data_IF_505734525242
#
_entry.id   IF_505734525242
#
_cell.length_a   1.000
_cell.length_b   1.000
_cell.length_c   1.000
_cell.angle_alpha   90.00
_cell.angle_beta   90.00
_cell.angle_gamma   90.00
#
_symmetry.space_group_name_H-M   'P 1'
#
loop_
_entity.id
_entity.type
_entity.pdbx_description
1 polymer ?
#
# COMPACT_ATOMS: atom_id res chain seq x y z
N UNK A 1 -43.79 5.22 -20.11
CA UNK A 1 -43.80 3.40 -19.64
C UNK A 1 -42.26 3.30 -20.52
N UNK A 2 -41.43 3.33 -19.36
CA UNK A 2 -39.79 2.14 -19.65
C UNK A 2 -40.36 1.30 -18.67
N UNK A 3 -39.62 0.03 -20.66
CA UNK A 3 -39.95 -1.21 -20.13
C UNK A 3 -38.49 -1.53 -19.30
N UNK A 4 -38.91 -1.84 -18.27
CA UNK A 4 -37.43 -2.50 -17.04
C UNK A 4 -37.03 -3.73 -17.59
N UNK A 5 -35.99 -3.56 -18.31
CA UNK A 5 -35.19 -4.75 -19.12
C UNK A 5 -34.55 -5.48 -17.76
N UNK A 6 -35.24 -7.00 -17.76
CA UNK A 6 -35.27 -8.13 -16.51
C UNK A 6 -33.84 -8.40 -17.71
N UNK A 7 -32.80 -7.68 -16.34
CA UNK A 7 -31.47 -8.60 -16.57
C UNK A 7 -31.28 -10.06 -15.78
N UNK A 8 -31.81 -10.80 -16.15
CA UNK A 8 -31.67 -12.08 -15.82
C UNK A 8 -30.53 -12.81 -16.48
N UNK A 9 -29.30 -12.39 -15.45
CA UNK A 9 -27.94 -13.03 -15.54
C UNK A 9 -28.04 -14.08 -15.03
N UNK A 10 -27.23 -15.33 -15.35
CA UNK A 10 -27.63 -16.36 -14.97
C UNK A 10 -27.11 -16.80 -13.37
N UNK A 11 -28.20 -17.43 -12.53
CA UNK A 11 -27.72 -16.73 -11.27
C UNK A 11 -27.50 -17.77 -10.94
N UNK A 12 -25.63 -17.86 -10.14
CA UNK A 12 -24.96 -18.56 -9.67
C UNK A 12 -25.60 -19.28 -8.83
N UNK A 13 -25.33 -20.69 -9.08
CA UNK A 13 -26.27 -21.85 -8.18
C UNK A 13 -25.14 -22.94 -7.61
N UNK A 14 -25.05 -23.18 -6.21
CA UNK A 14 -23.88 -23.97 -6.14
C UNK A 14 -25.09 -25.51 -6.12
N UNK A 15 -23.74 -26.38 -6.87
CA UNK A 15 -24.05 -27.72 -5.95
C UNK A 15 -23.85 -28.50 -4.52
N UNK A 16 -24.43 -28.92 -3.99
CA UNK A 16 -24.09 -29.22 -2.95
C UNK A 16 -24.95 -30.52 -2.38
N UNK A 17 -23.62 -31.20 -1.94
CA UNK A 17 -23.04 -32.56 -1.37
C UNK A 17 -24.15 -33.46 -0.26
N UNK A 18 -24.88 -34.21 -0.23
CA UNK A 18 -25.14 -34.71 0.70
C UNK A 18 -24.52 -35.00 2.05
N UNK A 19 -23.41 -35.43 1.84
CA UNK A 19 -22.38 -36.04 2.55
C UNK A 19 -21.08 -34.91 2.98
N UNK A 20 -21.16 -33.48 2.68
CA UNK A 20 -19.84 -32.96 2.00
C UNK A 20 -19.36 -31.58 3.28
N UNK A 21 -20.08 -32.40 4.62
CA UNK A 21 -19.63 -31.12 5.73
C UNK A 21 -20.63 -30.13 6.06
N UNK A 22 -20.30 -29.55 6.66
CA UNK A 22 -21.06 -28.14 6.78
C UNK A 22 -21.13 -27.25 5.58
N UNK A 23 -22.54 -26.87 5.82
CA UNK A 23 -23.45 -26.47 4.02
C UNK A 23 -22.73 -25.31 4.00
N UNK A 24 -22.44 -24.16 5.30
CA UNK A 24 -22.06 -23.17 4.88
C UNK A 24 -20.12 -23.05 3.81
N UNK A 25 -19.36 -23.88 4.11
CA UNK A 25 -18.40 -24.92 3.69
C UNK A 25 -18.81 -24.94 2.45
N UNK A 26 -19.49 -25.63 2.40
CA UNK A 26 -19.71 -25.97 0.81
C UNK A 26 -20.24 -24.89 -0.39
N UNK A 27 -20.55 -24.54 0.09
CA UNK A 27 -21.35 -22.85 -0.45
C UNK A 27 -20.15 -22.14 -0.70
N UNK A 28 -19.19 -21.77 0.23
CA UNK A 28 -17.47 -21.02 -0.27
C UNK A 28 -16.47 -22.05 -1.10
N UNK A 29 -16.31 -23.37 -0.91
CA UNK A 29 -15.65 -23.83 -1.44
C UNK A 29 -16.22 -23.81 -3.07
N UNK A 30 -17.78 -23.90 -3.34
CA UNK A 30 -18.47 -24.17 -4.43
C UNK A 30 -17.87 -22.72 -5.29
N UNK A 31 -17.90 -22.10 -4.75
CA UNK A 31 -17.65 -20.16 -4.91
C UNK A 31 -16.27 -20.21 -5.30
N UNK A 32 -15.29 -20.95 -4.51
CA UNK A 32 -13.83 -20.56 -4.99
C UNK A 32 -13.75 -21.87 -6.11
N UNK A 33 -14.09 -22.95 -6.32
CA UNK A 33 -13.89 -23.55 -7.36
C UNK A 33 -14.74 -23.38 -9.18
N UNK A 34 -15.83 -22.57 -8.92
CA UNK A 34 -16.45 -21.13 -10.04
C UNK A 34 -15.92 -20.18 -10.57
N UNK A 35 -14.83 -19.86 -9.36
CA UNK A 35 -13.89 -19.11 -9.72
C UNK A 35 -12.57 -19.66 -10.61
N UNK A 36 -12.04 -20.61 -9.62
CA UNK A 36 -10.96 -21.15 -10.54
C UNK A 36 -11.21 -21.99 -12.28
N UNK A 37 -12.61 -22.12 -12.25
CA UNK A 37 -13.21 -22.72 -13.52
C UNK A 37 -13.40 -21.80 -14.29
N UNK A 38 -13.53 -20.27 -14.42
CA UNK A 38 -13.55 -18.99 -14.83
C UNK A 38 -15.46 -19.20 -14.97
N UNK A 39 -16.26 -20.45 -14.57
CA UNK A 39 -17.95 -19.95 -14.62
C UNK A 39 -17.90 -18.48 -13.63
N UNK A 40 -17.30 -18.10 -12.37
CA UNK A 40 -17.53 -17.16 -11.91
C UNK A 40 -16.20 -16.28 -12.55
N UNK A 41 -16.14 -14.64 -12.49
CA UNK A 41 -15.40 -13.87 -13.10
C UNK A 41 -15.32 -12.52 -11.98
N UNK A 42 -14.33 -12.22 -11.51
CA UNK A 42 -14.08 -10.80 -10.84
C UNK A 42 -14.67 -9.96 -11.41
N UNK A 43 -15.87 -9.16 -10.42
CA UNK A 43 -16.86 -8.63 -10.89
C UNK A 43 -18.36 -8.79 -11.33
N UNK A 44 -18.79 -10.21 -11.65
CA UNK A 44 -19.80 -10.92 -10.97
C UNK A 44 -20.88 -10.87 -9.82
N UNK A 45 -21.70 -10.48 -10.41
CA UNK A 45 -22.76 -9.92 -8.97
C UNK A 45 -23.12 -11.38 -8.24
N UNK A 46 -23.05 -11.64 -7.17
CA UNK A 46 -23.56 -12.66 -6.92
C UNK A 46 -24.97 -12.80 -6.01
N UNK A 47 -26.07 -13.98 -6.75
CA UNK A 47 -26.94 -13.54 -5.61
C UNK A 47 -27.32 -12.74 -4.56
N UNK A 48 -28.74 -12.21 -3.76
CA UNK A 48 -28.94 -11.81 -2.38
C UNK A 48 -29.34 -12.93 -1.55
N UNK A 49 -28.14 -13.02 -0.51
CA UNK A 49 -28.18 -13.89 0.56
C UNK A 49 -29.62 -14.40 0.74
N UNK A 50 -30.59 -14.02 1.11
CA UNK A 50 -32.20 -14.23 0.99
C UNK A 50 -32.57 -15.27 -0.46
N UNK A 51 -32.40 -14.61 -1.77
CA UNK A 51 -32.42 -15.43 -2.49
C UNK A 51 -31.91 -16.77 -2.52
N UNK A 52 -30.11 -16.38 -2.24
CA UNK A 52 -29.90 -17.74 -2.44
C UNK A 52 -30.10 -18.95 -1.10
N UNK A 53 -30.45 -18.32 -0.48
CA UNK A 53 -31.07 -19.42 1.10
C UNK A 53 -32.53 -19.52 0.30
N UNK A 54 -33.53 -19.18 -0.11
CA UNK A 54 -34.87 -19.84 -1.09
C UNK A 54 -34.35 -21.03 -2.05
N UNK A 55 -33.32 -20.55 -2.49
CA UNK A 55 -33.24 -21.64 -3.93
C UNK A 55 -32.47 -22.96 -3.86
N UNK A 56 -32.04 -22.76 -2.53
CA UNK A 56 -30.72 -23.84 -1.65
C UNK A 56 -31.29 -24.51 -0.95
N UNK A 57 -32.96 -24.02 -0.57
CA UNK A 57 -33.76 -24.40 0.43
C UNK A 57 -33.13 -24.66 1.86
N UNK A 58 -32.15 -23.38 1.96
CA UNK A 58 -31.59 -23.64 3.73
C UNK A 58 -31.79 -22.36 4.25
N UNK A 59 -31.34 -22.22 5.46
CA UNK A 59 -31.56 -21.08 6.70
C UNK A 59 -30.91 -19.63 6.09
N UNK A 60 -31.33 -18.46 5.88
CA UNK A 60 -30.47 -17.67 5.44
C UNK A 60 -29.06 -17.15 6.42
N UNK A 61 -29.19 -17.80 7.60
CA UNK A 61 -27.89 -17.94 8.87
C UNK A 61 -26.81 -18.79 8.13
N UNK A 62 -26.96 -19.81 7.49
CA UNK A 62 -26.41 -20.71 6.89
C UNK A 62 -25.95 -19.65 5.07
N UNK A 63 -26.74 -18.77 4.43
CA UNK A 63 -26.05 -18.78 3.76
C UNK A 63 -25.21 -17.34 3.93
N UNK A 64 -25.54 -16.52 5.10
CA UNK A 64 -24.97 -15.30 6.00
C UNK A 64 -23.63 -15.66 6.13
N UNK A 65 -23.71 -17.07 6.97
CA UNK A 65 -22.05 -17.75 7.33
C UNK A 65 -21.40 -18.11 6.02
N UNK A 66 -21.66 -18.52 5.04
CA UNK A 66 -21.52 -18.79 3.61
C UNK A 66 -20.10 -17.63 2.66
N UNK A 67 -21.61 -16.42 2.96
CA UNK A 67 -20.85 -15.09 2.56
C UNK A 67 -19.84 -14.33 3.62
N UNK A 68 -19.47 -14.59 4.65
CA UNK A 68 -18.39 -14.13 5.33
C UNK A 68 -17.10 -15.40 5.18
N UNK A 69 -17.38 -16.34 5.60
CA UNK A 69 -16.69 -17.21 5.21
C UNK A 69 -15.30 -17.01 3.49
N UNK A 70 -16.60 -17.03 2.75
CA UNK A 70 -15.99 -16.03 1.20
C UNK A 70 -15.56 -15.26 1.49
N UNK A 71 -15.53 -14.18 2.22
CA UNK A 71 -14.94 -12.54 2.42
C UNK A 71 -13.80 -12.71 3.09
N UNK A 72 -14.00 -13.74 4.10
CA UNK A 72 -12.31 -13.97 4.87
C UNK A 72 -11.59 -14.73 4.04
N UNK A 73 -11.93 -15.41 3.01
CA UNK A 73 -10.80 -15.84 2.39
C UNK A 73 -10.94 -15.08 1.06
N UNK A 74 -11.50 -13.58 1.05
CA UNK A 74 -11.11 -12.60 -0.08
C UNK A 74 -11.61 -13.23 -1.33
N UNK A 75 -12.67 -13.86 -1.49
CA UNK A 75 -13.83 -14.06 -2.72
C UNK A 75 -14.69 -13.48 -3.25
N UNK A 76 -14.99 -12.44 -2.36
CA UNK A 76 -16.38 -11.81 -2.22
C UNK A 76 -15.70 -10.50 -1.48
N UNK A 77 -16.46 -9.36 -2.56
CA UNK A 77 -16.50 -8.04 -2.37
C UNK A 77 -17.71 -7.39 -1.84
N UNK A 78 -18.53 -6.94 -0.62
CA UNK A 78 -19.16 -5.87 -0.45
C UNK A 78 -19.14 -4.34 -1.03
N UNK A 79 -20.48 -4.62 -1.76
CA UNK A 79 -20.34 -2.55 -2.46
C UNK A 79 -21.59 -2.26 -2.17
N UNK A 80 -22.29 -2.38 -0.69
CA UNK A 80 -22.71 -1.49 0.03
C UNK A 80 -24.21 -1.65 -0.53
N UNK A 81 -25.20 -0.86 -1.19
CA UNK A 81 -26.44 -0.99 -1.23
C UNK A 81 -26.52 -1.70 -2.53
N UNK A 82 -25.44 -2.05 -3.91
CA UNK A 82 -25.36 -2.38 -4.46
C UNK A 82 -25.19 -3.66 -5.00
N UNK A 83 -24.77 -4.49 -3.63
CA UNK A 83 -24.72 -5.97 -3.70
C UNK A 83 -23.44 -6.72 -2.97
N UNK A 84 -23.81 -8.00 -3.64
CA UNK A 84 -21.81 -8.81 -3.40
C UNK A 84 -21.62 -9.13 -4.55
N UNK A 85 -20.29 -9.36 -4.76
CA UNK A 85 -19.11 -9.22 -5.71
C UNK A 85 -18.58 -10.32 -6.14
N UNK A 86 -17.93 -10.47 -7.14
CA UNK A 86 -16.79 -11.92 -6.61
C UNK A 86 -15.68 -10.72 -6.57
N UNK A 87 -14.55 -10.97 -5.89
CA UNK A 87 -13.24 -9.73 -5.84
C UNK A 87 -12.25 -10.59 -6.93
N UNK A 88 -11.67 -9.62 -7.32
CA UNK A 88 -10.42 -9.85 -8.29
C UNK A 88 -9.35 -10.20 -7.29
N UNK A 89 -8.76 -11.47 -8.19
CA UNK A 89 -8.01 -12.45 -7.30
C UNK A 89 -6.88 -11.19 -6.42
N UNK A 90 -6.80 -11.02 -5.28
CA UNK A 90 -5.15 -10.54 -4.99
C UNK A 90 -4.35 -11.07 -5.83
N UNK A 91 -3.69 -10.59 -6.61
CA UNK A 91 -2.28 -11.01 -6.80
C UNK A 91 -1.29 -11.15 -5.74
N UNK A 92 -1.52 -12.66 -4.63
CA UNK A 92 -0.48 -12.81 -3.63
C UNK A 92 0.65 -12.98 -4.63
N UNK A 93 1.76 -11.52 -4.81
CA UNK A 93 2.83 -11.64 -5.20
C UNK A 93 3.54 -13.20 -3.96
N UNK A 94 3.79 -14.09 -4.54
CA UNK A 94 4.30 -15.14 -3.37
C UNK A 94 5.22 -14.73 -3.06
N UNK A 95 5.36 -14.84 -1.61
CA UNK A 95 6.45 -14.26 -0.57
C UNK A 95 7.65 -14.88 -0.69
N UNK A 96 7.84 -14.47 -1.32
CA UNK A 96 9.44 -14.99 -2.15
C UNK A 96 10.12 -13.50 -0.34
N UNK A 97 10.79 -14.26 0.35
CA UNK A 97 11.38 -13.93 1.25
C UNK A 97 12.21 -12.51 0.52
N UNK A 98 12.14 -11.32 0.59
CA UNK A 98 12.67 -10.59 -0.03
C UNK A 98 13.82 -9.90 0.63
N UNK A 99 14.67 -10.24 0.86
CA UNK A 99 15.90 -9.64 1.48
C UNK A 99 16.87 -8.46 1.12
N UNK A 100 15.98 -8.21 -0.23
CA UNK A 100 16.76 -6.73 -0.43
C UNK A 100 16.52 -5.05 0.16
N UNK A 101 15.43 -5.49 0.89
CA UNK A 101 14.74 -4.39 1.18
C UNK A 101 14.02 -4.51 2.58
N UNK A 102 14.90 -3.46 3.50
CA UNK A 102 14.05 -3.62 5.07
C UNK A 102 12.84 -2.69 4.89
N UNK A 103 11.73 -3.32 4.72
CA UNK A 103 10.29 -3.41 4.55
C UNK A 103 9.83 -3.54 6.04
N UNK A 104 9.72 -2.45 6.82
CA UNK A 104 8.75 -2.37 8.22
C UNK A 104 7.78 -3.55 7.95
N UNK A 105 7.40 -4.70 9.04
CA UNK A 105 6.08 -5.58 9.01
C UNK A 105 5.22 -4.46 9.40
N UNK A 106 3.59 -4.79 9.41
CA UNK A 106 2.15 -3.86 9.30
C UNK A 106 2.74 -3.91 11.22
N UNK A 107 1.92 -2.77 11.69
CA UNK A 107 2.14 -2.46 13.07
C UNK A 107 1.10 -3.87 13.62
N UNK A 108 1.22 -4.52 14.73
CA UNK A 108 0.40 -5.32 15.54
C UNK A 108 -1.41 -4.98 15.61
N UNK A 109 -1.90 -5.28 15.47
CA UNK A 109 -3.42 -4.90 15.77
C UNK A 109 -4.19 -3.62 14.67
N UNK A 110 -3.09 -3.17 13.92
CA UNK A 110 -3.76 -2.29 12.95
C UNK A 110 -3.92 -3.06 11.30
N UNK A 111 -5.10 -2.96 10.88
CA UNK A 111 -5.31 -3.34 9.48
C UNK A 111 -4.98 -2.12 8.63
N UNK A 112 -3.96 -2.41 8.55
CA UNK A 112 -2.74 -1.16 7.46
C UNK A 112 -3.96 -0.98 5.67
N UNK A 113 -4.87 -1.99 5.64
CA UNK A 113 -5.44 -2.17 4.34
C UNK A 113 -6.71 -1.52 4.28
N UNK A 114 -6.80 -1.77 5.46
CA UNK A 114 -8.47 -1.00 5.52
C UNK A 114 -8.04 0.96 6.23
N UNK A 115 -6.99 1.09 7.00
CA UNK A 115 -6.61 2.53 7.41
C UNK A 115 -5.83 3.28 5.95
N UNK A 116 -5.68 2.57 5.07
CA UNK A 116 -4.98 3.14 3.92
C UNK A 116 -5.97 3.39 2.81
N UNK A 117 -7.06 2.46 2.86
CA UNK A 117 -8.28 2.51 1.95
C UNK A 117 -9.49 3.95 2.35
N UNK A 118 -9.53 4.14 3.83
CA UNK A 118 -10.12 4.73 4.77
C UNK A 118 -9.54 6.42 4.47
N UNK A 119 -8.28 6.57 4.60
CA UNK A 119 -7.46 7.47 4.16
C UNK A 119 -7.91 7.60 2.88
N UNK A 120 -7.06 7.09 2.14
CA UNK A 120 -7.83 7.36 0.41
C UNK A 120 -9.22 7.90 -0.09
N UNK A 121 -10.00 7.34 1.04
CA UNK A 121 -11.62 7.53 0.06
C UNK A 121 -11.55 9.42 1.12
N UNK A 122 -10.96 9.45 1.84
CA UNK A 122 -11.48 11.39 2.46
C UNK A 122 -10.81 11.69 1.77
N UNK A 123 -9.53 11.35 0.99
CA UNK A 123 -8.75 12.97 0.36
C UNK A 123 -9.81 12.74 -1.23
N UNK A 124 -9.99 11.65 -1.18
CA UNK A 124 -11.11 11.40 -2.99
C UNK A 124 -12.45 12.09 -2.62
N UNK A 125 -12.60 12.01 -1.36
CA UNK A 125 -14.32 12.79 -1.16
C UNK A 125 -14.09 14.37 -0.80
N UNK A 126 -12.90 14.67 -0.44
CA UNK A 126 -12.71 16.08 -0.01
C UNK A 126 -12.00 16.94 -0.65
N UNK A 127 -11.09 16.38 -1.48
CA UNK A 127 -10.48 16.85 -2.54
C UNK A 127 -11.30 17.53 -3.80
N UNK A 128 -10.86 18.53 -4.15
CA UNK A 128 -11.37 19.14 -5.74
C UNK A 128 -10.05 17.94 -6.69
N UNK A 129 -10.97 17.06 -7.39
CA UNK A 129 -9.98 16.64 -8.71
C UNK A 129 -9.32 17.10 -9.43
N UNK A 130 -9.50 18.12 -10.06
CA UNK A 130 -8.81 19.43 -10.77
C UNK A 130 -7.44 19.34 -9.88
N UNK A 131 -7.46 19.85 -9.18
CA UNK A 131 -6.45 20.26 -8.00
C UNK A 131 -5.42 19.14 -7.89
N UNK A 132 -6.07 17.91 -7.63
CA UNK A 132 -5.01 16.58 -7.44
C UNK A 132 -4.48 16.29 -8.97
N UNK A 133 -4.73 16.90 -10.11
CA UNK A 133 -4.19 16.85 -11.28
C UNK A 133 -3.46 17.58 -11.99
N UNK A 134 -3.13 18.88 -11.00
CA UNK A 134 -2.47 19.78 -11.29
C UNK A 134 -1.22 20.00 -10.95
N UNK A 135 -0.54 20.22 -11.58
CA UNK A 135 1.62 20.62 -11.15
C UNK A 135 1.25 21.53 -10.13
N UNK A 136 2.08 21.04 -9.26
CA UNK A 136 2.60 21.64 -7.97
C UNK A 136 4.14 22.42 -8.19
N UNK A 137 4.27 23.99 -8.60
CA UNK A 137 5.59 24.29 -8.48
C UNK A 137 5.99 24.49 -7.05
N UNK A 138 7.14 23.65 -7.26
CA UNK A 138 7.74 23.47 -5.45
C UNK A 138 7.74 22.69 -4.69
N UNK A 139 7.90 22.74 -3.11
CA UNK A 139 7.51 21.59 -2.56
C UNK A 139 6.80 21.01 -2.19
N UNK A 140 5.05 20.96 -2.79
CA UNK A 140 4.00 20.49 -2.54
C UNK A 140 2.87 21.67 -2.43
N UNK A 141 1.95 21.53 -2.58
CA UNK A 141 0.64 22.41 -1.89
C UNK A 141 0.91 22.69 -0.67
N UNK A 142 0.14 23.89 -0.18
CA UNK A 142 -0.22 24.38 0.56
C UNK A 142 -0.86 23.39 1.83
N UNK A 143 -1.80 23.40 1.49
CA UNK A 143 -2.23 22.36 2.61
C UNK A 143 -1.37 20.85 2.81
N UNK A 144 -0.70 20.75 1.94
CA UNK A 144 0.26 19.08 2.08
C UNK A 144 1.07 19.71 2.94
N UNK A 145 2.06 20.63 2.75
CA UNK A 145 2.86 21.55 3.78
C UNK A 145 2.54 21.81 5.29
N UNK A 146 1.44 21.67 5.71
CA UNK A 146 1.00 22.46 6.19
C UNK A 146 0.49 21.24 7.18
N UNK A 147 -0.31 20.38 6.61
CA UNK A 147 -0.66 19.03 6.83
C UNK A 147 1.02 18.38 7.49
N UNK A 148 1.99 18.16 6.45
CA UNK A 148 3.27 17.56 7.05
C UNK A 148 3.85 18.40 8.24
N UNK A 149 4.01 19.98 8.43
CA UNK A 149 4.15 20.77 9.53
C UNK A 149 3.55 20.01 11.06
N UNK A 150 2.54 20.15 10.92
CA UNK A 150 2.14 19.48 11.98
C UNK A 150 2.31 18.13 12.37
N UNK A 151 1.83 17.09 11.34
CA UNK A 151 2.47 15.67 11.76
C UNK A 151 4.21 15.40 12.02
N UNK A 152 4.93 16.50 11.50
CA UNK A 152 6.35 16.86 11.87
C UNK A 152 6.53 17.12 13.51
N UNK A 153 5.54 18.34 14.04
CA UNK A 153 5.32 18.92 15.53
C UNK A 153 6.13 18.27 16.38
N UNK A 154 5.63 16.94 16.55
CA UNK A 154 6.13 16.03 18.08
C UNK A 154 7.18 15.82 18.07
N UNK A 155 8.54 15.36 16.70
CA UNK A 155 9.94 15.65 16.44
C UNK A 155 10.67 17.08 16.26
N UNK A 156 9.81 18.19 15.93
CA UNK A 156 10.43 19.46 15.93
C UNK A 156 10.13 20.22 16.60
N UNK A 157 9.27 20.39 17.23
CA UNK A 157 8.40 21.81 17.88
C UNK A 157 7.30 22.20 16.81
N UNK A 158 7.40 22.94 16.21
CA UNK A 158 6.51 24.34 15.48
C UNK A 158 7.43 24.42 14.53
N UNK A 159 7.03 23.90 13.32
CA UNK A 159 7.46 24.29 12.11
C UNK A 159 6.18 25.26 11.21
N UNK A 160 7.06 26.11 10.51
CA UNK A 160 5.94 27.36 9.53
C UNK A 160 6.19 25.92 7.84
N UNK A 161 5.18 26.19 7.49
CA UNK A 161 4.78 25.19 6.49
C UNK A 161 5.88 25.80 4.94
N UNK A 162 6.59 27.01 5.50
CA UNK A 162 7.27 27.12 4.30
C UNK A 162 8.64 26.44 4.74
N UNK A 163 9.33 25.64 5.70
CA UNK A 163 9.78 24.93 5.84
C UNK A 163 9.72 23.73 5.68
N UNK A 164 9.07 23.11 5.37
CA UNK A 164 8.22 21.74 4.77
C UNK A 164 8.72 21.74 3.32
N UNK A 165 9.00 20.23 2.78
CA UNK A 165 9.17 20.10 1.39
C UNK A 165 8.58 18.63 1.45
N UNK A 166 7.55 18.71 0.25
CA UNK A 166 7.01 17.20 -0.07
C UNK A 166 7.23 16.45 -0.93
N UNK A 167 7.85 15.52 -0.52
CA UNK A 167 8.32 15.00 -1.86
C UNK A 167 8.00 13.33 -2.13
N UNK A 168 8.00 13.00 -3.55
CA UNK A 168 7.57 11.69 -3.75
C UNK A 168 8.61 10.57 -3.40
N UNK A 169 8.25 10.23 -1.96
CA UNK A 169 9.24 9.47 -1.75
C UNK A 169 10.50 10.01 -1.17
N UNK A 170 11.03 9.46 -0.05
CA UNK A 170 12.65 9.24 0.13
C UNK A 170 13.38 9.13 -0.82
N UNK A 171 13.73 8.26 -1.93
CA UNK A 171 14.72 8.28 -2.55
C UNK A 171 14.23 9.89 -3.87
N UNK A 172 13.56 10.23 -3.76
CA UNK A 172 13.09 11.41 -4.75
C UNK A 172 13.83 12.87 -4.16
N UNK A 173 13.59 12.59 -2.24
CA UNK A 173 14.43 13.85 -1.97
C UNK A 173 15.87 13.72 -1.61
N UNK A 174 16.20 11.96 -0.73
CA UNK A 174 18.31 11.90 -1.39
C UNK A 174 18.49 12.36 -2.61
N UNK A 175 17.46 12.06 -3.99
CA UNK A 175 18.48 12.55 -5.23
C UNK A 175 18.60 14.47 -5.31
N UNK A 176 17.14 14.71 -4.61
CA UNK A 176 16.68 16.24 -4.97
C UNK A 176 18.19 17.03 -3.70
N UNK A 177 17.92 16.45 -2.62
CA UNK A 177 19.16 16.88 -1.73
C UNK A 177 21.09 16.51 -2.15
N UNK A 178 20.88 15.47 -2.94
CA UNK A 178 22.92 15.03 -3.54
C UNK A 178 22.42 16.55 -4.33
N UNK A 179 21.51 16.99 -5.26
CA UNK A 179 21.86 17.57 -6.36
C UNK A 179 22.05 18.86 -5.79
N UNK A 180 21.27 19.19 -5.09
CA UNK A 180 21.38 20.59 -4.29
C UNK A 180 22.51 20.98 -3.47
N UNK A 181 22.64 19.85 -2.89
CA UNK A 181 24.52 20.29 -1.91
C UNK A 181 25.54 19.75 -2.57
N UNK A 182 25.22 19.38 -3.53
CA UNK A 182 26.56 18.54 -3.69
C UNK A 182 26.91 18.82 -5.50
N UNK A 183 28.24 18.52 -5.61
CA UNK A 183 28.57 18.81 -7.50
C UNK A 183 28.88 17.18 -7.96
N UNK A 184 29.03 16.61 -9.02
CA UNK A 184 29.91 15.60 -9.65
C UNK A 184 31.29 15.79 -9.23
N UNK A 185 31.71 14.37 -8.32
CA UNK A 185 33.12 14.60 -7.99
C UNK A 185 32.66 14.44 -6.51
N UNK A 186 31.93 14.92 -6.22
CA UNK A 186 31.98 15.22 -4.40
C UNK A 186 32.18 14.14 -3.55
N UNK A 187 32.41 13.93 -2.40
CA UNK A 187 32.26 12.43 -1.98
C UNK A 187 30.96 13.04 -0.35
N UNK A 188 30.32 12.13 -0.94
CA UNK A 188 29.03 11.27 -0.01
C UNK A 188 29.63 10.25 1.24
N UNK A 189 30.39 10.69 2.88
CA UNK A 189 30.06 9.94 3.40
C UNK A 189 28.84 9.28 3.94
N UNK A 190 29.36 7.98 4.59
CA UNK A 190 28.12 6.93 4.86
C UNK A 190 28.70 6.22 5.82
N UNK A 191 27.93 4.89 6.61
CA UNK A 191 28.16 3.95 7.11
C UNK A 191 28.64 2.93 5.99
N UNK A 192 29.15 1.40 6.64
CA UNK A 192 29.72 0.32 5.31
C UNK A 192 28.31 -0.13 5.21
N UNK A 193 27.36 -0.39 6.00
CA UNK A 193 26.21 -0.71 6.08
C UNK A 193 25.19 0.07 5.52
N UNK A 194 24.71 0.80 4.05
CA UNK A 194 23.95 2.10 3.99
C UNK A 194 22.99 1.51 2.69
N UNK A 195 21.89 2.46 2.76
CA UNK A 195 20.85 2.24 2.13
C UNK A 195 21.08 2.17 0.32
N UNK A 196 20.87 0.93 -0.21
CA UNK A 196 21.11 1.04 -1.64
C UNK A 196 20.56 2.02 -2.16
N UNK A 197 19.55 2.62 -2.14
CA UNK A 197 19.19 4.03 -2.77
C UNK A 197 19.92 4.55 -2.84
N UNK A 198 20.52 5.52 -1.73
CA UNK A 198 21.72 6.42 -1.74
C UNK A 198 22.85 5.66 -2.52
N UNK A 199 23.50 4.70 -2.93
CA UNK A 199 24.32 4.79 -3.40
C UNK A 199 24.22 4.50 -5.01
N UNK A 200 22.84 3.89 -5.09
CA UNK A 200 22.39 4.20 -6.28
C UNK A 200 22.32 5.66 -7.14
N UNK A 201 21.61 6.51 -6.53
CA UNK A 201 21.68 7.91 -6.91
C UNK A 201 22.79 8.71 -6.51
N UNK A 202 23.98 8.40 -5.55
CA UNK A 202 25.03 9.16 -5.97
C UNK A 202 26.08 8.78 -6.93
N UNK A 203 25.77 7.29 -7.23
CA UNK A 203 26.73 7.07 -8.72
C UNK A 203 25.88 7.64 -9.75
N UNK A 204 24.69 7.33 -10.28
CA UNK A 204 23.97 8.16 -11.10
C UNK A 204 24.15 9.43 -11.05
N UNK A 205 24.35 9.78 -10.18
CA UNK A 205 24.13 11.73 -10.36
C UNK A 205 26.07 12.04 -10.37
N UNK A 206 27.20 10.95 -10.47
CA UNK A 206 28.33 10.99 -10.12
C UNK A 206 29.08 11.78 -9.49
N UNK A 207 28.64 11.19 -7.89
CA UNK A 207 29.32 11.11 -6.39
C UNK A 207 30.25 10.02 -5.98
N UNK A 208 30.73 10.33 -5.73
CA UNK A 208 31.70 9.20 -4.95
C UNK A 208 31.29 8.83 -3.53
N UNK A 209 31.26 7.51 -3.03
CA UNK A 209 30.47 6.76 -1.64
C UNK A 209 31.73 6.69 -0.68
N UNK A 210 31.83 7.09 0.45
CA UNK A 210 33.32 6.53 1.34
C UNK A 210 32.54 6.19 2.13
N UNK A 211 32.75 4.95 2.62
CA UNK A 211 32.18 4.24 4.10
C UNK A 211 33.42 4.82 5.15
N UNK A 212 32.67 5.07 6.05
CA UNK A 212 33.42 5.72 7.91
C UNK A 212 32.93 4.53 8.10
N UNK A 213 34.28 4.10 9.49
CA UNK A 213 34.32 2.79 10.12
C UNK A 213 33.62 3.17 11.12
N UNK A 214 32.63 2.26 11.16
CA UNK A 214 31.43 2.28 12.70
C UNK A 214 31.66 0.86 13.27
N UNK A 215 31.46 1.01 14.66
CA UNK A 215 31.02 0.33 15.66
C UNK A 215 29.37 -0.13 15.97
N UNK A 216 29.36 -0.76 17.00
CA UNK A 216 28.29 -0.99 17.63
C UNK A 216 27.00 0.17 17.94
N UNK A 217 27.65 1.06 17.72
CA UNK A 217 27.36 2.40 18.40
C UNK A 217 27.14 3.59 16.97
N UNK A 218 27.85 3.33 16.17
CA UNK A 218 27.02 3.97 14.95
C UNK A 218 29.08 3.91 13.87
N UNK A 219 28.93 5.25 13.29
CA UNK A 219 29.68 6.35 13.16
C UNK A 219 30.64 6.12 14.43
N UNK A 220 32.14 5.95 13.82
CA UNK A 220 33.06 6.35 15.26
C UNK A 220 33.48 7.36 14.90
N UNK A 221 33.43 8.35 16.23
CA UNK A 221 33.44 9.75 15.33
C UNK A 221 34.53 10.30 14.85
N UNK A 222 36.11 9.74 15.70
CA UNK A 222 37.68 9.95 15.24
C UNK A 222 37.83 10.03 14.28
N UNK A 223 37.16 8.54 13.65
CA UNK A 223 36.66 8.15 12.25
C UNK A 223 36.08 9.00 11.05
N UNK A 224 35.27 9.39 11.88
CA UNK A 224 34.34 10.56 10.59
C UNK A 224 35.49 11.76 10.56
N UNK A 225 35.73 12.36 11.60
CA UNK A 225 36.72 13.56 11.79
C UNK A 225 38.17 13.35 10.82
N UNK A 226 38.66 12.34 10.78
CA UNK A 226 40.16 11.52 9.98
C UNK A 226 39.66 11.96 8.57
N UNK A 227 38.15 10.97 8.57
CA UNK A 227 37.89 10.81 6.51
C UNK A 227 36.92 12.07 6.49
N UNK A 228 37.00 13.08 7.23
CA UNK A 228 36.23 14.74 6.63
C UNK A 228 37.37 15.34 6.44
N UNK A 229 38.81 15.21 6.81
CA UNK A 229 40.04 15.96 6.69
C UNK A 229 40.42 15.43 5.44
N UNK A 230 40.36 14.21 5.41
CA UNK A 230 40.90 13.04 3.92
C UNK A 230 39.90 13.79 2.68
N UNK A 231 39.17 13.47 2.98
CA UNK A 231 37.78 13.71 1.33
C UNK A 231 37.15 14.62 1.27
N UNK A 232 37.19 15.57 2.38
CA UNK A 232 36.70 17.24 2.43
C UNK A 232 35.12 16.75 1.76
N UNK A 233 34.51 15.84 2.56
CA UNK A 233 33.03 15.39 2.13
C UNK A 233 31.89 16.87 1.59
N UNK A 234 31.10 16.35 0.68
CA UNK A 234 29.80 17.25 0.38
C UNK A 234 28.65 17.15 1.30
N UNK A 235 29.31 16.23 1.45
CA UNK A 235 27.73 15.62 2.39
C UNK A 235 27.74 14.34 3.26
N UNK A 236 27.13 14.31 4.41
CA UNK A 236 27.41 12.64 5.21
C UNK A 236 25.64 12.19 5.40
N UNK A 237 25.60 11.65 5.24
CA UNK A 237 24.36 10.35 5.24
C UNK A 237 24.65 9.33 6.46
N UNK A 238 23.60 9.47 7.18
CA UNK A 238 23.29 8.54 8.55
C UNK A 238 22.00 7.65 8.55
#
# INVERSE_FOLDING_TARGET
MKTIQDDSLPVWLPRLAVHGGPRFLQIADALQAAMADGSLKPGDRLPPQRQLAAQLNLDLTTVTRAYDEARRRHLLEGRGARGTYVAAPKVELTSVLDLSMNTPPPPDGVDFDDLLKQGLSQVMMGADTALLMTYHLGGGSDSDRKAGARWLEPMFGSLDSAQVVVCPGAQAAIAALILALTKPGDVILTEPASYPGLRTAATQLGRRIVAVKADQHGMMPEMLEQTCHQHQPGLIYL
#
